data_IF_621900820897
#
_entry.id   IF_621900820897
#
_cell.length_a   1.000
_cell.length_b   1.000
_cell.length_c   1.000
_cell.angle_alpha   90.00
_cell.angle_beta   90.00
_cell.angle_gamma   90.00
#
_symmetry.space_group_name_H-M   'P 1'
#
loop_
_entity.id
_entity.type
_entity.pdbx_description
1 polymer ?
#
# COMPACT_ATOMS: atom_id res chain seq x y z
N UNK A 1 -0.47 25.09 -3.31
CA UNK A 1 -0.19 25.07 -1.98
C UNK A 1 -0.82 23.64 -1.65
N UNK A 2 -0.22 22.51 -2.17
CA UNK A 2 -0.72 20.94 -2.22
C UNK A 2 0.43 19.90 -1.48
N UNK A 3 1.24 20.68 -0.74
CA UNK A 3 2.14 19.81 -0.05
C UNK A 3 1.33 18.69 1.06
N UNK A 4 0.23 19.18 1.28
CA UNK A 4 -0.18 18.23 2.90
C UNK A 4 -0.83 17.30 1.98
N UNK A 5 -1.80 16.96 1.28
CA UNK A 5 -2.27 16.32 0.96
C UNK A 5 -1.70 14.77 -0.11
N UNK A 6 -0.14 15.12 -0.77
CA UNK A 6 0.26 14.76 -1.20
C UNK A 6 1.07 13.75 -0.11
N UNK A 7 1.97 14.61 1.00
CA UNK A 7 2.43 13.79 2.09
C UNK A 7 1.43 12.73 2.61
N UNK A 8 0.14 12.90 2.47
CA UNK A 8 -0.86 12.09 3.29
C UNK A 8 -1.18 10.98 2.49
N UNK A 9 -1.02 11.44 1.44
CA UNK A 9 -1.03 10.02 0.22
C UNK A 9 0.16 9.06 -0.28
N UNK A 10 0.94 9.69 -0.02
CA UNK A 10 2.58 9.07 -0.31
C UNK A 10 2.24 8.09 1.45
N UNK A 11 2.29 8.64 2.29
CA UNK A 11 1.94 8.30 3.89
C UNK A 11 1.18 7.09 3.53
N UNK A 12 0.04 7.41 3.47
CA UNK A 12 -1.01 6.40 3.29
C UNK A 12 -0.86 5.08 2.31
N UNK A 13 -0.30 4.98 1.06
CA UNK A 13 0.36 4.09 0.25
C UNK A 13 1.87 3.23 1.02
N UNK A 14 2.26 4.09 1.96
CA UNK A 14 3.18 3.29 2.25
C UNK A 14 3.16 2.21 3.57
N UNK A 15 2.37 3.14 4.29
CA UNK A 15 1.63 2.07 5.43
C UNK A 15 0.89 0.71 5.00
N UNK A 16 0.23 0.92 3.80
CA UNK A 16 -0.58 -0.32 3.81
C UNK A 16 0.10 -1.11 2.43
N UNK A 17 1.11 -0.78 1.83
CA UNK A 17 2.56 -1.65 1.21
C UNK A 17 2.86 -2.63 2.32
N UNK A 18 3.11 -1.89 3.53
CA UNK A 18 4.21 -2.52 4.39
C UNK A 18 2.96 -3.72 5.35
N UNK A 19 1.72 -3.41 5.48
CA UNK A 19 0.97 -3.80 6.17
C UNK A 19 0.52 -5.23 4.89
N UNK A 20 0.40 -5.02 3.59
CA UNK A 20 0.36 -6.11 2.63
C UNK A 20 1.67 -7.10 3.21
N UNK A 21 2.72 -6.55 2.84
CA UNK A 21 3.59 -7.32 2.67
C UNK A 21 4.19 -8.24 4.07
N UNK A 22 3.73 -7.67 5.25
CA UNK A 22 3.87 -8.08 6.65
C UNK A 22 3.00 -9.39 6.30
N UNK A 23 1.91 -9.29 5.56
CA UNK A 23 0.93 -9.84 6.19
C UNK A 23 1.02 -11.26 4.98
N UNK A 24 1.77 -11.33 3.64
CA UNK A 24 2.05 -12.20 3.03
C UNK A 24 3.53 -12.97 3.62
N UNK A 25 4.05 -12.55 4.20
CA UNK A 25 5.36 -13.04 4.53
C UNK A 25 5.03 -13.55 5.99
N UNK A 26 3.74 -13.50 6.82
CA UNK A 26 3.13 -14.16 8.00
C UNK A 26 2.59 -15.74 7.06
N UNK A 27 1.49 -15.65 6.23
CA UNK A 27 1.38 -16.36 5.67
C UNK A 27 1.73 -17.54 4.62
N UNK A 28 2.68 -17.38 4.16
CA UNK A 28 3.82 -18.64 3.25
C UNK A 28 5.23 -18.24 3.25
N UNK A 29 5.89 -19.44 3.54
CA UNK A 29 6.98 -19.62 3.74
C UNK A 29 7.83 -19.04 2.16
N UNK A 30 9.39 -19.06 2.32
CA UNK A 30 10.38 -18.39 1.96
C UNK A 30 10.59 -18.28 0.44
N UNK A 31 9.20 -17.77 -0.67
CA UNK A 31 8.77 -17.21 -1.77
C UNK A 31 9.75 -15.80 -1.94
N UNK A 32 10.72 -15.74 -1.27
CA UNK A 32 11.49 -14.33 -1.46
C UNK A 32 10.01 -13.28 -2.58
N UNK A 33 9.92 -12.55 -1.79
CA UNK A 33 8.95 -11.32 -2.55
C UNK A 33 9.92 -10.70 -3.26
N UNK A 34 10.05 -10.47 -4.33
CA UNK A 34 10.82 -9.87 -5.03
C UNK A 34 10.84 -7.87 -4.63
N UNK A 35 12.24 -7.34 -4.07
CA UNK A 35 12.90 -6.32 -3.57
C UNK A 35 11.84 -5.35 -3.79
N UNK A 36 11.72 -5.52 -5.43
CA UNK A 36 10.96 -4.06 -6.26
C UNK A 36 9.44 -4.54 -6.26
N UNK A 37 8.73 -5.59 -5.43
CA UNK A 37 7.12 -5.29 -5.26
C UNK A 37 6.89 -4.39 -4.43
N UNK A 38 7.59 -4.21 -3.09
CA UNK A 38 6.72 -3.16 -2.19
C UNK A 38 6.64 -1.65 -3.02
N UNK A 39 7.87 -1.35 -4.10
CA UNK A 39 7.86 -0.43 -4.91
C UNK A 39 6.44 -0.09 -5.68
N UNK A 40 5.97 -1.87 -6.27
CA UNK A 40 4.73 -2.07 -6.98
C UNK A 40 3.56 -1.82 -6.50
N UNK A 41 3.44 -2.11 -5.07
CA UNK A 41 2.43 -2.03 -4.08
C UNK A 41 2.13 -0.93 -3.88
N UNK A 42 3.09 0.31 -3.22
CA UNK A 42 2.86 1.53 -3.35
C UNK A 42 2.45 2.25 -4.60
N UNK A 43 2.60 1.75 -5.81
CA UNK A 43 2.64 2.72 -7.21
C UNK A 43 0.75 2.36 -7.31
N UNK A 44 0.50 0.82 -6.94
CA UNK A 44 -0.67 0.84 -6.93
C UNK A 44 -1.57 1.49 -5.94
N UNK A 45 -1.17 1.27 -4.23
CA UNK A 45 -2.21 2.13 -3.59
C UNK A 45 -2.57 3.54 -3.97
N UNK A 46 -1.08 3.94 -4.48
CA UNK A 46 -1.16 5.35 -4.96
C UNK A 46 -2.29 5.68 -5.72
N UNK A 47 -2.80 4.82 -7.09
CA UNK A 47 -3.67 4.47 -7.70
C UNK A 47 -4.90 4.58 -7.31
N UNK A 48 -5.39 3.91 -6.17
CA UNK A 48 -6.63 3.72 -4.95
C UNK A 48 -7.06 4.82 -4.59
N UNK A 49 -5.85 5.88 -3.65
CA UNK A 49 -6.19 6.74 -3.14
C UNK A 49 -7.20 7.88 -3.12
N UNK A 50 -7.34 8.39 -4.86
CA UNK A 50 -8.13 9.19 -5.30
C UNK A 50 -9.26 8.32 -5.57
N UNK A 51 -10.37 6.91 -5.45
CA UNK A 51 -11.09 6.64 -5.43
C UNK A 51 -11.74 5.72 -4.39
N UNK A 52 -13.29 6.46 -3.74
CA UNK A 52 -12.95 6.08 -2.22
C UNK A 52 -13.81 4.83 -1.69
N UNK A 53 -13.95 4.35 -2.71
CA UNK A 53 -14.71 2.71 -2.59
C UNK A 53 -13.02 1.56 -2.69
N UNK A 54 -12.16 1.88 -3.51
CA UNK A 54 -10.82 1.20 -3.33
C UNK A 54 -10.49 1.71 -2.39
N UNK A 55 -9.88 3.11 -1.70
CA UNK A 55 -9.65 3.15 -0.55
C UNK A 55 -10.21 2.81 0.29
N UNK A 56 -11.73 2.95 0.52
CA UNK A 56 -12.41 1.74 1.85
C UNK A 56 -11.98 0.71 1.71
N UNK A 57 -12.31 -0.35 0.75
CA UNK A 57 -11.55 -1.50 0.55
C UNK A 57 -10.61 -1.98 1.21
N UNK A 58 -9.35 -1.32 0.67
CA UNK A 58 -8.28 -1.20 1.44
C UNK A 58 -7.92 -0.97 3.08
N UNK A 59 -8.15 0.27 3.64
CA UNK A 59 -8.74 0.44 5.00
C UNK A 59 -9.68 -0.69 5.70
N UNK A 60 -10.34 -1.02 4.91
CA UNK A 60 -10.92 -2.11 5.90
C UNK A 60 -10.16 -3.52 5.86
N UNK A 61 -10.01 -4.00 5.34
CA UNK A 61 -9.09 -4.99 4.79
C UNK A 61 -7.54 -5.38 5.13
N UNK A 62 -7.01 -4.66 5.71
CA UNK A 62 -5.60 -4.61 6.26
C UNK A 62 -5.21 -3.70 7.42
#
# INVERSE_FOLDING_TARGET
MTISTDISRTQWAREYAQKILNLWQSQEGPLGVDSGYAQHLEEQLLSYFDDPLLRDLVESSY
#
